data_IF_978510024027
#
_entry.id   IF_978510024027
#
_cell.length_a   1.000
_cell.length_b   1.000
_cell.length_c   1.000
_cell.angle_alpha   90.00
_cell.angle_beta   90.00
_cell.angle_gamma   90.00
#
_symmetry.space_group_name_H-M   'P 1'
#
loop_
_entity.id
_entity.type
_entity.pdbx_description
1 polymer ?
#
# COMPACT_ATOMS: atom_id res chain seq x y z
N UNK A 1 14.32 -5.80 -4.08
CA UNK A 1 13.44 -4.06 -4.40
C UNK A 1 12.85 -3.97 -3.13
N UNK A 2 13.17 -2.86 -2.73
CA UNK A 2 12.18 -2.34 -1.38
C UNK A 2 11.11 -1.56 -1.83
N UNK A 3 10.07 -1.63 -1.60
CA UNK A 3 8.95 -0.76 -2.06
C UNK A 3 7.75 -0.33 -0.52
N UNK A 4 7.96 0.66 -0.46
CA UNK A 4 7.55 1.51 0.61
C UNK A 4 6.28 2.43 0.49
N UNK A 5 5.12 2.02 0.87
CA UNK A 5 3.57 2.49 0.54
C UNK A 5 3.45 3.33 1.40
N UNK A 6 2.85 5.01 1.23
CA UNK A 6 2.39 5.42 2.53
C UNK A 6 0.76 5.34 2.00
N UNK A 7 0.45 5.05 4.02
CA UNK A 7 -1.02 3.93 3.47
C UNK A 7 -2.06 4.99 4.37
N UNK A 8 -3.13 5.47 3.59
CA UNK A 8 -4.34 6.21 4.66
C UNK A 8 -5.36 5.08 4.76
N UNK A 9 -5.69 4.88 5.64
CA UNK A 9 -6.77 3.03 5.72
C UNK A 9 -8.26 3.86 5.47
N UNK A 10 -8.29 5.38 5.56
CA UNK A 10 -9.39 5.73 5.32
C UNK A 10 -9.73 6.57 3.79
N UNK A 11 -8.44 6.60 2.99
CA UNK A 11 -8.57 6.60 1.78
C UNK A 11 -8.78 5.81 0.95
N UNK A 12 -9.97 5.34 -0.18
CA UNK A 12 -10.34 4.73 -0.62
C UNK A 12 -9.11 4.31 -2.13
N UNK A 13 -8.34 5.24 -2.91
CA UNK A 13 -7.10 5.09 -3.74
C UNK A 13 -6.26 4.50 -3.00
N UNK A 14 -5.87 4.78 -1.88
CA UNK A 14 -4.72 4.46 -1.29
C UNK A 14 -5.22 2.95 -0.85
N UNK A 15 -6.15 2.48 -0.57
CA UNK A 15 -6.43 0.80 -0.38
C UNK A 15 -6.84 0.11 -2.06
N UNK A 16 -7.00 0.70 -2.79
CA UNK A 16 -6.72 0.20 -4.05
C UNK A 16 -5.43 0.36 -4.60
N UNK A 17 -4.57 0.80 -4.43
CA UNK A 17 -3.00 0.56 -4.53
C UNK A 17 -2.28 -0.07 -3.72
N UNK A 18 -2.79 -0.38 -2.32
CA UNK A 18 -2.16 -1.31 -1.31
C UNK A 18 -2.69 -3.05 -2.42
N UNK A 19 -4.17 -2.64 -2.77
CA UNK A 19 -4.02 -4.53 -3.00
C UNK A 19 -3.52 -4.16 -4.17
N UNK A 20 -3.45 -3.30 -5.19
CA UNK A 20 -2.64 -4.03 -6.47
C UNK A 20 -1.53 -4.64 -6.03
N UNK A 21 -0.68 -3.78 -5.41
CA UNK A 21 0.93 -4.04 -5.12
C UNK A 21 0.94 -5.52 -4.59
N UNK A 22 -0.34 -5.85 -3.95
CA UNK A 22 0.13 -7.62 -3.41
C UNK A 22 -0.86 -8.54 -4.13
N UNK A 23 -1.45 -8.22 -4.89
CA UNK A 23 -1.96 -8.83 -6.27
C UNK A 23 -1.12 -9.39 -7.07
N UNK A 24 0.58 -8.21 -7.09
CA UNK A 24 1.32 -8.84 -8.62
C UNK A 24 2.27 -9.63 -7.46
N UNK A 25 2.24 -10.38 -6.57
CA UNK A 25 2.71 -10.99 -5.67
C UNK A 25 4.12 -10.25 -4.50
N UNK A 26 3.97 -8.70 -4.78
CA UNK A 26 4.82 -7.84 -3.69
C UNK A 26 3.94 -7.44 -2.71
N UNK A 27 5.41 -7.68 -1.17
CA UNK A 27 4.50 -7.60 0.07
C UNK A 27 5.27 -6.10 0.04
N UNK A 28 4.71 -5.19 0.47
CA UNK A 28 5.39 -3.30 0.31
C UNK A 28 5.43 -3.20 2.25
N UNK A 29 6.51 -3.07 2.15
CA UNK A 29 6.57 -1.97 3.55
C UNK A 29 5.24 -0.65 3.42
N UNK A 30 4.44 -0.62 4.60
CA UNK A 30 3.27 0.27 4.79
C UNK A 30 3.53 1.14 5.88
N UNK A 31 3.72 1.91 5.23
CA UNK A 31 3.76 3.38 6.52
C UNK A 31 2.57 3.89 6.76
N UNK A 32 1.17 3.89 7.52
CA UNK A 32 0.99 4.81 7.73
C UNK A 32 0.81 5.98 8.35
N UNK A 33 -0.05 7.26 7.78
CA UNK A 33 0.46 8.53 8.08
C UNK A 33 -0.83 9.65 8.48
N UNK A 34 -1.72 9.09 8.59
CA UNK A 34 -3.10 9.49 9.32
C UNK A 34 -3.73 9.00 10.03
#
# INVERSE_FOLDING_TARGET
>A
MDIVIYHNPACGTSRNALELIRHVGIEPHVVEYL
#
